data_IF_109980460753
#
_entry.id   IF_109980460753
#
_cell.length_a   1.000
_cell.length_b   1.000
_cell.length_c   1.000
_cell.angle_alpha   90.00
_cell.angle_beta   90.00
_cell.angle_gamma   90.00
#
_symmetry.space_group_name_H-M   'P 1'
#
loop_
_entity.id
_entity.type
_entity.pdbx_description
1 polymer ?
#
# COMPACT_ATOMS: atom_id res chain seq x y z
N UNK A 1 5.57 -16.50 12.71
CA UNK A 1 5.33 -16.83 11.29
C UNK A 1 5.36 -15.37 10.83
N UNK A 2 5.60 -15.02 9.50
CA UNK A 2 5.21 -14.01 8.64
C UNK A 2 4.55 -14.04 8.39
N UNK A 3 2.98 -13.20 8.43
CA UNK A 3 1.89 -12.96 8.04
C UNK A 3 1.73 -12.15 6.62
N UNK A 4 1.35 -13.02 5.45
CA UNK A 4 1.00 -12.38 4.47
C UNK A 4 -0.14 -11.30 4.66
N UNK A 5 -0.31 -9.92 3.51
CA UNK A 5 -1.17 -9.10 4.36
C UNK A 5 -2.02 -9.26 2.79
N UNK A 6 -1.12 -9.60 1.73
CA UNK A 6 -1.62 -8.71 0.20
C UNK A 6 -1.01 -9.96 -0.82
N UNK A 7 -1.93 -10.39 -1.79
CA UNK A 7 -1.98 -11.35 -2.97
C UNK A 7 -2.40 -10.71 -3.81
N UNK A 8 -1.23 -10.08 -4.54
CA UNK A 8 -1.27 -9.29 -5.94
C UNK A 8 -0.40 -9.71 -6.54
N UNK A 9 -0.49 -9.54 -7.83
CA UNK A 9 -0.03 -9.61 -8.88
C UNK A 9 1.11 -8.61 -9.05
N UNK A 10 1.06 -8.02 -8.81
CA UNK A 10 1.77 -6.67 -8.28
C UNK A 10 3.02 -6.22 -7.56
N UNK A 11 4.20 -5.57 -8.00
CA UNK A 11 4.76 -4.76 -7.01
C UNK A 11 4.33 -3.99 -5.85
N UNK A 12 4.68 -4.41 -4.68
CA UNK A 12 4.23 -3.89 -3.51
C UNK A 12 5.30 -3.44 -2.51
N UNK A 13 5.94 -2.04 -2.57
CA UNK A 13 6.53 -1.26 -2.18
C UNK A 13 6.16 0.07 -0.94
N UNK A 14 7.32 0.53 -0.43
CA UNK A 14 7.31 1.46 0.51
C UNK A 14 6.23 1.29 1.55
N UNK A 15 6.15 0.14 2.36
CA UNK A 15 4.87 0.17 3.17
C UNK A 15 5.32 1.48 4.59
N UNK A 16 4.50 2.16 4.57
CA UNK A 16 4.07 3.22 5.91
C UNK A 16 3.27 2.71 6.78
N UNK A 17 3.22 2.91 8.25
CA UNK A 17 2.30 2.21 9.03
C UNK A 17 1.47 3.96 9.65
N UNK A 18 -0.18 3.79 9.82
CA UNK A 18 -0.32 4.84 10.45
C UNK A 18 0.22 4.93 11.79
N UNK A 19 -0.15 6.07 12.62
CA UNK A 19 0.39 6.35 13.83
C UNK A 19 -0.45 5.45 15.00
N UNK A 20 -1.56 5.57 14.45
CA UNK A 20 -2.62 4.35 15.69
C UNK A 20 -2.23 3.04 15.30
N UNK A 21 -1.84 2.13 14.23
CA UNK A 21 -1.38 0.58 13.40
C UNK A 21 -2.40 0.33 13.12
N UNK A 22 -3.73 1.26 12.99
CA UNK A 22 -4.83 0.55 12.12
C UNK A 22 -4.67 0.20 10.38
N UNK A 23 -3.66 0.84 10.21
CA UNK A 23 -3.77 0.81 9.05
C UNK A 23 -2.17 0.66 8.04
N UNK A 24 -1.92 0.38 7.21
CA UNK A 24 -1.01 0.16 6.00
C UNK A 24 -1.17 0.54 5.44
N UNK A 25 -0.16 1.46 4.72
CA UNK A 25 -0.21 2.67 2.88
C UNK A 25 0.98 1.84 2.04
N UNK A 26 0.67 1.41 1.57
CA UNK A 26 1.63 1.10 0.54
C UNK A 26 1.39 0.69 -1.19
N UNK A 27 2.63 1.07 -2.24
CA UNK A 27 2.73 1.13 -3.74
C UNK A 27 2.17 0.04 -4.18
N UNK A 28 1.39 -0.16 -4.85
CA UNK A 28 1.25 -1.10 -5.82
C UNK A 28 1.26 -1.01 -7.54
N UNK A 29 2.42 -1.63 -7.98
CA UNK A 29 3.04 -1.20 -9.04
C UNK A 29 3.40 -2.52 -9.84
N UNK A 30 2.66 -2.63 -11.51
CA UNK A 30 3.07 -3.48 -12.40
C UNK A 30 4.80 -3.26 -12.65
N UNK A 31 5.19 -4.59 -12.79
CA UNK A 31 6.54 -4.74 -13.26
C UNK A 31 7.00 -4.13 -14.00
N UNK A 32 8.50 -2.93 -14.32
CA UNK A 32 8.22 -1.64 -15.11
C UNK A 32 7.81 -0.67 -15.78
N UNK A 33 6.38 -0.63 -14.70
CA UNK A 33 5.50 0.62 -15.00
C UNK A 33 6.42 1.93 -13.99
N UNK A 34 6.73 3.28 -14.65
CA UNK A 34 7.18 4.14 -13.66
C UNK A 34 6.16 4.82 -13.03
N UNK A 35 5.18 4.09 -12.66
CA UNK A 35 3.94 4.80 -11.47
C UNK A 35 3.20 3.71 -10.64
N UNK A 36 2.91 4.01 -9.41
CA UNK A 36 1.60 2.90 -8.64
C UNK A 36 1.04 3.68 -8.17
N UNK A 37 -0.21 2.81 -7.39
CA UNK A 37 -1.47 2.60 -7.52
C UNK A 37 -1.48 2.94 -5.69
N UNK A 38 -1.70 3.67 -5.13
CA UNK A 38 -1.82 3.49 -3.62
C UNK A 38 -2.91 3.43 -3.38
N UNK A 39 -2.28 2.14 -1.89
CA UNK A 39 -3.31 1.42 -1.41
C UNK A 39 -3.28 1.25 0.31
N UNK A 40 -3.94 0.83 0.67
CA UNK A 40 -4.21 1.25 2.60
C UNK A 40 -4.91 -0.40 3.36
N UNK A 41 -4.04 -1.10 3.19
CA UNK A 41 -4.77 -2.31 4.28
C UNK A 41 -5.05 -2.40 5.62
N UNK A 42 -5.82 -2.81 6.10
CA UNK A 42 -6.20 -2.62 7.84
C UNK A 42 -4.49 -3.45 8.35
N UNK A 43 -4.57 -3.33 9.39
CA UNK A 43 -3.31 -4.03 10.35
C UNK A 43 -3.54 -5.40 10.92
N UNK A 44 -4.66 -5.59 10.36
CA UNK A 44 -4.84 -7.43 10.43
C UNK A 44 -5.01 -8.13 9.23
N UNK A 45 -4.70 -7.54 8.10
CA UNK A 45 -5.16 -7.84 6.65
C UNK A 45 -6.93 -7.30 5.93
N UNK A 46 -7.54 -7.79 7.06
CA UNK A 46 -8.77 -7.40 6.30
C UNK A 46 -10.06 -6.96 5.52
N UNK A 47 -9.08 -5.80 5.04
CA UNK A 47 -9.71 -4.56 4.77
C UNK A 47 -8.71 -3.58 3.56
N UNK A 48 -9.00 -3.94 2.46
CA UNK A 48 -7.92 -3.39 1.09
C UNK A 48 -8.70 -1.88 0.37
N UNK A 49 -8.36 -0.96 0.54
CA UNK A 49 -9.10 0.14 -0.14
C UNK A 49 -7.95 0.91 -0.64
N UNK A 50 -8.42 0.94 -2.01
CA UNK A 50 -7.69 1.89 -3.46
C UNK A 50 -7.61 3.42 -2.54
N UNK A 51 -6.51 4.09 -2.57
CA UNK A 51 -6.65 5.64 -2.08
C UNK A 51 -6.59 6.55 -3.61
N UNK A 52 -5.70 5.87 -4.24
CA UNK A 52 -6.00 6.73 -5.73
C UNK A 52 -6.92 6.11 -6.46
N UNK A 53 -7.36 6.69 -7.06
CA UNK A 53 -8.10 6.68 -8.60
C UNK A 53 -6.87 6.31 -9.52
N UNK A 54 -5.78 7.28 -9.41
CA UNK A 54 -4.65 7.76 -10.36
C UNK A 54 -3.51 7.14 -10.27
N UNK A 55 -2.65 7.11 -11.21
CA UNK A 55 -1.21 6.73 -11.03
C UNK A 55 -0.70 7.76 -10.17
N UNK A 56 0.19 7.32 -8.88
CA UNK A 56 0.96 7.92 -8.12
C UNK A 56 3.07 7.58 -8.37
N UNK A 57 3.22 8.92 -9.13
CA UNK A 57 5.01 9.15 -9.00
C UNK A 57 5.63 8.97 -7.94
N UNK A 58 5.00 9.01 -6.49
CA UNK A 58 6.36 9.45 -5.54
C UNK A 58 6.06 8.49 -4.45
N UNK A 59 6.63 8.87 -3.45
CA UNK A 59 6.56 7.63 -2.37
C UNK A 59 5.55 8.54 -0.87
N UNK A 60 4.40 7.26 -1.05
CA UNK A 60 3.83 7.79 0.44
C UNK A 60 4.03 7.96 1.56
N UNK A 61 3.43 8.91 1.86
CA UNK A 61 3.66 9.31 3.58
C UNK A 61 2.56 9.51 4.44
N UNK A 62 2.35 9.00 5.51
CA UNK A 62 1.53 9.35 6.71
C UNK A 62 1.62 10.56 7.04
N UNK A 63 1.28 11.98 7.06
CA UNK A 63 1.59 13.00 8.02
C UNK A 63 0.61 13.10 9.55
N UNK A 64 0.84 13.56 10.23
CA UNK A 64 0.38 14.12 11.25
C UNK A 64 -0.38 14.64 11.47
#
# INVERSE_FOLDING_TARGET
MPLQLTSADKLESRPDWSPDGAWIVFLSHELGAGHGTLYAVSGDGRYLVQITADNVYHSPRWQP
#
